data_IF_336823382059
#
_entry.id   IF_336823382059
#
_cell.length_a   1.000
_cell.length_b   1.000
_cell.length_c   1.000
_cell.angle_alpha   90.00
_cell.angle_beta   90.00
_cell.angle_gamma   90.00
#
_symmetry.space_group_name_H-M   'P 1'
#
loop_
_entity.id
_entity.type
_entity.pdbx_description
1 polymer ?
#
# COMPACT_ATOMS: atom_id res chain seq x y z
N UNK A 1 0.75 8.99 6.96
CA UNK A 1 -0.23 8.37 6.62
C UNK A 1 -0.17 9.17 5.57
N UNK A 2 -0.24 9.16 3.82
CA UNK A 2 -0.32 9.64 2.82
C UNK A 2 -2.07 9.66 2.61
N UNK A 3 -3.00 10.63 3.24
CA UNK A 3 -4.15 10.83 2.49
C UNK A 3 -3.72 11.38 1.46
N UNK A 4 -4.51 11.34 -0.06
CA UNK A 4 -4.07 12.25 -1.24
C UNK A 4 -5.06 13.44 -0.92
N UNK A 5 -4.96 14.45 -0.36
CA UNK A 5 -5.41 16.34 -0.15
C UNK A 5 -5.57 17.01 -1.79
N UNK A 6 -4.86 16.88 -2.52
CA UNK A 6 -4.93 17.21 -3.58
C UNK A 6 -5.97 17.00 -4.75
N UNK A 7 -7.15 17.14 -5.01
CA UNK A 7 -7.90 16.58 -5.77
C UNK A 7 -7.81 17.58 -7.02
N UNK A 8 -6.82 18.64 -7.14
CA UNK A 8 -7.13 19.46 -8.59
C UNK A 8 -6.19 19.08 -9.21
N UNK A 9 -5.58 17.40 -9.41
CA UNK A 9 -4.93 16.81 -10.12
C UNK A 9 -5.68 15.53 -10.54
N UNK A 10 -6.00 15.28 -12.04
CA UNK A 10 -6.06 14.25 -12.53
C UNK A 10 -5.36 13.45 -12.12
N UNK A 11 -5.75 11.77 -12.00
CA UNK A 11 -4.95 10.96 -11.34
C UNK A 11 -3.24 10.84 -11.56
N UNK A 12 -2.89 11.02 -9.99
CA UNK A 12 -1.26 11.45 -10.39
C UNK A 12 -0.42 10.09 -9.91
N UNK A 13 -1.17 9.01 -9.66
CA UNK A 13 -0.96 7.47 -9.34
C UNK A 13 -1.55 6.41 -10.32
N UNK A 14 -0.87 5.04 -10.50
CA UNK A 14 -1.05 4.47 -11.74
C UNK A 14 -0.55 3.03 -10.71
N UNK A 15 -1.71 1.74 -10.16
CA UNK A 15 -1.72 0.72 -9.64
C UNK A 15 -0.94 -0.14 -10.70
N UNK A 16 0.01 -1.06 -10.51
CA UNK A 16 0.21 -2.02 -11.41
C UNK A 16 0.24 -3.52 -10.41
N UNK A 17 -0.44 -4.50 -10.85
CA UNK A 17 -0.38 -5.79 -10.46
C UNK A 17 1.32 -7.21 -10.61
N UNK A 18 1.71 -6.92 -9.86
CA UNK A 18 2.83 -8.21 -10.28
C UNK A 18 2.28 -9.12 -10.28
N UNK A 19 1.53 -9.77 -10.01
CA UNK A 19 0.94 -11.40 -9.94
C UNK A 19 0.75 -11.26 -11.59
N UNK A 20 0.32 -10.35 -12.15
CA UNK A 20 -0.23 -10.66 -13.53
C UNK A 20 0.58 -9.94 -14.87
N UNK A 21 1.68 -9.68 -14.34
CA UNK A 21 2.61 -8.82 -15.25
C UNK A 21 3.77 -9.58 -15.47
N UNK A 22 4.57 -9.58 -16.48
CA UNK A 22 6.15 -10.10 -16.34
C UNK A 22 6.62 -9.07 -16.46
N UNK A 23 7.82 -9.17 -15.81
CA UNK A 23 9.02 -8.33 -15.38
C UNK A 23 9.57 -7.24 -15.85
N UNK A 24 9.64 -7.31 -17.79
CA UNK A 24 9.55 -6.89 -18.90
C UNK A 24 8.04 -5.67 -19.06
N UNK A 25 7.39 -6.40 -19.15
CA UNK A 25 5.80 -5.59 -19.41
C UNK A 25 5.36 -4.34 -17.86
N UNK A 26 5.97 -4.91 -16.94
CA UNK A 26 5.59 -4.45 -15.50
C UNK A 26 6.61 -3.01 -15.85
N UNK A 27 7.99 -3.11 -16.42
CA UNK A 27 9.08 -2.24 -16.41
C UNK A 27 8.56 -1.35 -17.17
N UNK A 28 8.22 -1.74 -18.56
CA UNK A 28 7.82 -0.50 -20.04
C UNK A 28 6.71 -0.21 -19.52
N UNK A 29 5.94 -0.25 -18.53
CA UNK A 29 4.55 0.46 -17.64
C UNK A 29 4.59 1.46 -16.93
N UNK A 30 5.70 1.08 -16.13
CA UNK A 30 6.50 2.04 -14.89
C UNK A 30 6.76 3.00 -15.75
N UNK A 31 7.73 2.71 -16.99
CA UNK A 31 8.56 4.16 -17.19
C UNK A 31 7.41 4.74 -18.16
N UNK A 32 6.22 4.09 -19.00
CA UNK A 32 5.30 4.82 -19.17
C UNK A 32 4.35 5.69 -18.75
N UNK A 33 3.94 4.91 -17.58
CA UNK A 33 3.33 6.13 -16.43
C UNK A 33 3.96 7.31 -15.95
N UNK A 34 5.67 7.06 -15.50
CA UNK A 34 6.47 7.99 -15.28
C UNK A 34 6.46 9.07 -16.08
N UNK A 35 7.12 8.41 -17.21
CA UNK A 35 6.65 9.55 -18.26
C UNK A 35 5.40 10.41 -18.58
N UNK A 36 4.74 10.24 -18.19
CA UNK A 36 3.06 10.88 -18.33
C UNK A 36 3.21 11.86 -16.63
N UNK A 37 3.84 11.75 -16.02
CA UNK A 37 4.28 12.27 -14.71
C UNK A 37 3.50 11.88 -13.43
N UNK A 38 3.31 10.57 -13.82
CA UNK A 38 2.42 9.54 -12.69
C UNK A 38 3.44 9.06 -12.00
N UNK A 39 2.95 8.59 -10.48
CA UNK A 39 3.86 7.92 -9.44
C UNK A 39 3.47 6.44 -9.68
N UNK A 40 4.19 5.56 -9.49
CA UNK A 40 3.45 4.12 -9.72
C UNK A 40 3.56 3.13 -8.36
N UNK A 41 2.17 2.66 -7.82
CA UNK A 41 1.94 1.88 -7.30
C UNK A 41 2.87 0.03 -7.98
N UNK A 42 3.25 -0.32 -7.29
CA UNK A 42 3.13 -1.75 -7.85
C UNK A 42 2.61 -2.48 -6.03
N UNK A 43 1.85 -3.61 -6.54
CA UNK A 43 0.87 -4.40 -5.24
C UNK A 43 1.40 -5.55 -5.66
N UNK A 44 1.71 -6.42 -5.06
CA UNK A 44 1.99 -7.54 -4.74
C UNK A 44 1.63 -8.06 -3.37
N UNK A 45 1.45 -9.90 -2.86
CA UNK A 45 1.23 -10.19 -2.04
C UNK A 45 1.66 -11.55 -1.80
N UNK A 46 2.87 -12.05 -2.47
CA UNK A 46 3.96 -12.81 -1.82
C UNK A 46 5.83 -12.21 -2.21
N UNK A 47 6.38 -13.63 -1.47
CA UNK A 47 7.72 -12.91 -2.08
C UNK A 47 8.87 -13.33 -4.04
N UNK A 48 7.80 -14.17 -3.97
CA UNK A 48 8.10 -14.63 -5.49
C UNK A 48 7.53 -13.55 -5.89
N UNK A 49 6.50 -12.36 -6.13
CA UNK A 49 6.08 -11.33 -7.01
C UNK A 49 7.21 -10.43 -6.71
N UNK A 50 7.22 -10.33 -5.17
CA UNK A 50 8.31 -9.19 -4.91
C UNK A 50 9.93 -8.55 -5.11
N UNK A 51 10.07 -9.96 -4.88
CA UNK A 51 11.43 -9.94 -5.83
C UNK A 51 11.91 -9.59 -7.91
N UNK A 52 10.53 -9.75 -8.11
CA UNK A 52 10.20 -9.00 -9.76
C UNK A 52 10.11 -8.00 -9.81
N UNK A 53 10.15 -7.03 -8.88
CA UNK A 53 9.90 -5.39 -8.80
C UNK A 53 10.93 -4.80 -9.20
N UNK A 54 10.73 -4.12 -10.08
CA UNK A 54 11.82 -3.82 -10.25
C UNK A 54 12.58 -2.23 -10.08
N UNK A 55 13.44 -1.97 -9.82
CA UNK A 55 14.26 -0.45 -8.95
C UNK A 55 13.10 0.77 -8.92
N UNK A 56 12.53 0.73 -10.26
CA UNK A 56 11.87 2.19 -10.50
C UNK A 56 10.60 2.67 -10.34
N UNK A 57 9.97 1.70 -9.36
CA UNK A 57 8.80 1.83 -9.03
C UNK A 57 8.86 2.71 -7.94
N UNK A 58 7.96 3.68 -7.74
CA UNK A 58 7.87 4.65 -6.44
C UNK A 58 7.25 3.99 -5.43
N UNK A 59 6.02 3.35 -5.00
CA UNK A 59 6.06 2.71 -3.87
C UNK A 59 5.66 1.31 -4.12
N UNK A 60 5.58 0.38 -3.14
CA UNK A 60 5.57 -1.01 -3.06
C UNK A 60 4.52 -1.22 -2.02
N UNK A 61 3.09 -1.90 -2.64
CA UNK A 61 2.02 -2.26 -1.76
C UNK A 61 2.30 -3.71 -1.57
N UNK A 62 2.17 -3.96 -0.26
CA UNK A 62 1.93 -5.58 0.55
C UNK A 62 0.47 -5.39 0.00
N UNK A 63 -0.10 -6.16 -0.51
CA UNK A 63 -1.42 -6.75 -0.45
C UNK A 63 -1.75 -8.08 0.45
N UNK A 64 -2.41 -7.88 1.36
CA UNK A 64 -2.93 -9.07 2.31
C UNK A 64 -3.87 -9.68 2.15
N UNK A 65 -4.80 -9.64 0.69
CA UNK A 65 -5.48 -10.85 0.33
C UNK A 65 -4.95 -11.15 -0.89
N UNK A 66 -4.76 -12.52 -0.32
CA UNK A 66 -4.44 -13.28 -1.71
C UNK A 66 -5.53 -13.53 -2.82
N UNK A 67 -5.55 -12.92 -3.82
CA UNK A 67 -6.18 -12.80 -5.55
C UNK A 67 -6.40 -14.28 -5.31
N UNK A 68 -6.06 -15.20 -5.49
CA UNK A 68 -6.34 -16.73 -5.84
C UNK A 68 -7.27 -17.19 -4.87
N UNK A 69 -7.03 -17.67 -3.15
CA UNK A 69 -8.14 -17.87 -2.51
C UNK A 69 -8.92 -16.78 -2.09
N UNK A 70 -8.93 -15.54 -2.40
CA UNK A 70 -10.10 -14.31 -1.83
C UNK A 70 -9.71 -14.40 0.09
N UNK A 71 -8.76 -14.74 -0.09
CA UNK A 71 -8.36 -14.44 2.00
C UNK A 71 -7.56 -13.65 2.02
N UNK A 72 -8.25 -13.17 3.29
CA UNK A 72 -6.98 -11.76 3.54
C UNK A 72 -6.07 -11.60 4.89
N UNK A 73 -5.29 -11.74 5.17
CA UNK A 73 -4.45 -12.35 6.21
C UNK A 73 -3.24 -11.02 6.66
N UNK A 74 -3.13 -10.18 7.76
CA UNK A 74 -2.61 -9.07 7.63
C UNK A 74 -1.32 -9.46 7.86
N UNK A 75 -0.90 -10.77 8.36
CA UNK A 75 -0.25 -11.26 8.40
C UNK A 75 1.19 -11.21 7.39
N UNK A 76 0.66 -11.16 5.85
CA UNK A 76 1.13 -11.40 4.69
C UNK A 76 2.32 -9.82 5.05
N UNK A 77 1.90 -9.17 5.24
CA UNK A 77 2.57 -7.80 5.75
C UNK A 77 3.34 -7.58 6.66
N UNK A 78 3.62 -7.97 7.43
CA UNK A 78 4.56 -8.44 8.22
C UNK A 78 5.93 -9.56 7.80
N UNK A 79 4.96 -10.16 7.32
CA UNK A 79 6.06 -10.94 6.72
C UNK A 79 6.90 -10.91 5.69
N UNK A 80 6.40 -10.43 4.98
CA UNK A 80 7.02 -9.55 3.63
C UNK A 80 7.99 -7.93 3.66
N UNK A 81 7.82 -7.69 4.96
CA UNK A 81 8.41 -6.39 5.01
C UNK A 81 10.10 -6.27 4.92
N UNK A 82 10.63 -7.30 5.77
CA UNK A 82 12.14 -7.45 5.59
C UNK A 82 12.66 -7.97 4.20
N UNK A 83 11.65 -7.84 3.40
CA UNK A 83 11.77 -8.34 2.14
C UNK A 83 11.92 -6.85 1.29
N UNK A 84 11.34 -5.65 1.72
CA UNK A 84 11.16 -4.17 1.11
C UNK A 84 12.25 -4.20 0.83
N UNK A 85 12.90 -3.44 -0.38
CA UNK A 85 14.35 -2.19 -0.48
C UNK A 85 14.12 -1.36 0.88
N UNK A 86 15.20 -1.29 1.30
CA UNK A 86 14.80 0.13 2.59
C UNK A 86 14.99 1.54 2.43
N UNK A 87 15.06 1.92 0.75
CA UNK A 87 14.74 3.18 0.10
C UNK A 87 13.68 3.26 -0.59
N UNK A 88 12.98 2.14 -0.36
CA UNK A 88 11.03 2.54 -0.99
C UNK A 88 10.05 2.65 -0.44
N UNK A 89 9.55 3.76 -0.90
CA UNK A 89 8.09 4.02 -0.30
C UNK A 89 7.15 2.44 0.24
N UNK A 90 6.67 2.51 1.30
CA UNK A 90 5.95 0.94 1.03
C UNK A 90 4.99 0.91 2.04
N UNK A 91 3.54 0.54 1.17
CA UNK A 91 1.72 0.36 1.89
C UNK A 91 1.76 -0.75 2.29
N UNK A 92 1.01 -1.12 3.49
CA UNK A 92 0.39 -2.24 3.54
C UNK A 92 -1.48 -1.75 2.83
N UNK A 93 -1.85 -2.83 2.08
CA UNK A 93 -3.50 -3.04 1.72
C UNK A 93 -4.37 -4.00 1.89
N UNK A 94 -5.55 -3.72 2.30
CA UNK A 94 -6.24 -4.64 2.25
C UNK A 94 -5.91 -5.47 3.79
N UNK A 95 -7.66 -5.73 4.58
CA UNK A 95 -7.59 -6.42 5.64
C UNK A 95 -7.64 -5.93 7.13
N UNK A 96 -6.92 -4.23 6.87
CA UNK A 96 -6.77 -3.61 8.01
C UNK A 96 -7.76 -2.90 8.61
N UNK A 97 -8.26 -3.36 9.57
CA UNK A 97 -9.53 -2.83 10.84
C UNK A 97 -9.59 -2.10 11.97
N UNK A 98 -8.18 -2.00 12.22
CA UNK A 98 -8.23 -1.55 13.50
C UNK A 98 -6.88 -0.51 13.81
N UNK A 99 -6.93 0.74 14.49
CA UNK A 99 -5.80 1.90 14.51
C UNK A 99 -4.65 0.87 15.52
N UNK A 100 -4.99 -0.08 15.94
CA UNK A 100 -3.40 -1.00 16.82
C UNK A 100 -2.73 -1.47 15.46
N UNK A 101 -4.03 -2.40 14.50
CA UNK A 101 -3.35 -2.72 13.20
C UNK A 101 -1.88 -1.76 12.47
N UNK A 102 -2.95 -0.61 12.09
CA UNK A 102 -2.25 1.04 11.75
C UNK A 102 -1.19 1.05 12.35
N UNK A 103 -0.82 1.42 13.74
CA UNK A 103 0.00 1.36 14.68
C UNK A 103 1.21 0.47 14.74
N UNK A 104 0.97 -1.03 14.64
CA UNK A 104 1.89 -1.89 14.35
C UNK A 104 2.68 -1.43 12.95
N UNK A 105 1.58 -1.52 11.53
CA UNK A 105 2.56 -1.75 10.49
C UNK A 105 3.36 -0.29 10.39
N UNK A 106 2.99 0.73 10.97
CA UNK A 106 3.72 2.00 11.25
C UNK A 106 5.27 1.99 12.42
N UNK A 107 4.94 0.69 13.21
CA UNK A 107 6.32 0.78 14.12
C UNK A 107 6.98 -0.48 13.00
N UNK A 108 6.57 -1.26 12.32
CA UNK A 108 7.34 -2.41 11.42
C UNK A 108 8.28 -1.21 10.64
N UNK A 109 7.77 -0.29 10.01
CA UNK A 109 8.24 0.86 8.97
C UNK A 109 7.48 0.81 7.50
N UNK A 110 6.51 0.38 7.71
CA UNK A 110 4.96 0.81 6.56
C UNK A 110 5.25 2.58 6.38
N UNK A 111 4.99 2.96 5.43
CA UNK A 111 4.79 4.38 5.12
C UNK A 111 3.07 4.44 5.32
N UNK A 112 2.58 4.21 4.76
CA UNK A 112 1.27 4.46 4.57
C UNK A 112 0.22 2.80 4.91
N UNK A 113 -0.91 3.21 4.35
CA UNK A 113 -1.86 1.89 4.43
C UNK A 113 -2.93 2.04 3.49
N UNK A 114 -3.66 1.30 2.64
CA UNK A 114 -4.95 1.41 2.03
C UNK A 114 -5.59 1.01 2.81
N UNK A 115 -6.86 1.71 2.95
CA UNK A 115 -8.20 0.58 4.04
C UNK A 115 -9.35 1.06 2.93
N UNK A 116 -9.76 0.69 2.20
CA UNK A 116 -11.74 0.71 1.50
C UNK A 116 -12.66 0.09 2.82
N UNK A 117 -12.31 -1.21 2.76
CA UNK A 117 -13.54 -2.55 3.11
C UNK A 117 -13.71 -2.03 4.72
N UNK A 118 -12.79 -1.73 5.71
CA UNK A 118 -12.83 -1.45 6.91
C UNK A 118 -13.64 -0.10 7.11
N UNK A 119 -13.49 0.88 6.30
CA UNK A 119 -13.73 1.91 6.42
C UNK A 119 -15.47 2.02 6.03
N UNK A 120 -15.73 1.29 4.88
CA UNK A 120 -17.20 1.62 4.41
C UNK A 120 -18.24 0.76 5.00
N UNK A 121 -16.92 -0.21 5.94
CA UNK A 121 -18.54 -1.17 6.84
C UNK A 121 -18.02 -0.39 8.60
N UNK A 122 -17.85 0.57 8.38
CA UNK A 122 -18.66 1.45 9.70
C UNK A 122 -19.57 1.84 10.12
N UNK A 123 -20.10 1.78 10.89
CA UNK A 123 -21.43 3.19 10.88
C UNK A 123 -21.02 4.23 10.86
N UNK A 124 -20.03 5.00 11.39
CA UNK A 124 -19.54 6.70 10.99
C UNK A 124 -18.17 6.22 10.71
N UNK A 125 -17.87 6.18 8.80
CA UNK A 125 -16.87 6.47 8.58
C UNK A 125 -16.23 7.39 8.57
N UNK A 126 -16.41 8.36 8.92
CA UNK A 126 -15.68 9.72 9.15
C UNK A 126 -15.04 9.68 10.68
N UNK A 127 -15.96 9.16 11.56
CA UNK A 127 -15.14 9.14 12.63
C UNK A 127 -14.19 8.27 12.88
N UNK A 128 -14.22 6.84 12.36
CA UNK A 128 -12.97 5.74 12.45
C UNK A 128 -12.13 6.56 11.35
N UNK A 129 -11.70 7.40 10.44
CA UNK A 129 -10.80 7.71 9.93
C UNK A 129 -10.40 8.79 10.86
N UNK A 130 -11.33 9.99 11.31
CA UNK A 130 -10.69 10.66 12.41
C UNK A 130 -10.02 9.58 13.70
N UNK A 131 -10.31 8.85 14.37
CA UNK A 131 -9.88 8.10 15.01
C UNK A 131 -7.90 7.63 14.90
N UNK A 132 -8.41 6.78 13.23
CA UNK A 132 -6.81 6.78 13.07
C UNK A 132 -5.87 8.03 12.95
N UNK A 133 -6.55 8.77 12.43
CA UNK A 133 -5.09 9.88 12.40
C UNK A 133 -5.53 10.87 13.86
N UNK A 134 -6.29 11.09 14.93
CA UNK A 134 -5.52 11.78 15.47
C UNK A 134 -5.16 11.19 16.88
N UNK A 135 -4.92 9.58 16.96
CA UNK A 135 -3.76 8.89 17.57
C UNK A 135 -2.54 9.20 16.75
N UNK A 136 -2.54 9.47 15.63
CA UNK A 136 -0.74 9.59 15.33
C UNK A 136 -0.28 10.93 15.40
N UNK A 137 -1.05 11.72 15.82
CA UNK A 137 -0.88 13.40 16.40
C UNK A 137 -0.05 13.03 18.30
N UNK A 138 -1.01 12.50 18.82
CA UNK A 138 -0.36 12.13 20.12
C UNK A 138 1.34 11.44 20.54
N UNK A 139 1.53 10.95 19.68
CA UNK A 139 2.90 10.14 19.73
C UNK A 139 4.09 11.51 18.60
N UNK A 140 4.33 12.17 18.41
CA UNK A 140 5.26 12.54 18.00
C UNK A 140 5.11 14.07 19.13
N UNK A 141 5.21 14.06 19.91
CA UNK A 141 5.73 14.90 21.17
C UNK A 141 7.05 13.66 22.02
#
# INVERSE_FOLDING_TARGET
MYICENINHLSSEILLISEILDPKTALQLTIMAQSLGMDVLMECHDRTHLRKINDQVDIIGINNRDLHLQKTDIQTSYDLFDFIPTDTVCISESGIRSYDEVLKLSKIGYHGALIGESILKQPNPVEFIRSIQLKKMSYAN
#
